data_IF_133279208095
#
_entry.id   IF_133279208095
#
_cell.length_a   1.000
_cell.length_b   1.000
_cell.length_c   1.000
_cell.angle_alpha   90.00
_cell.angle_beta   90.00
_cell.angle_gamma   90.00
#
_symmetry.space_group_name_H-M   'P 1'
#
loop_
_entity.id
_entity.type
_entity.pdbx_description
1 polymer ?
#
# COMPACT_ATOMS: atom_id res chain seq x y z
N UNK A 1 8.19 -14.88 -22.34
CA UNK A 1 7.61 -13.74 -21.99
C UNK A 1 6.73 -14.76 -20.92
N UNK A 2 6.46 -13.50 -19.74
CA UNK A 2 4.84 -14.27 -18.35
C UNK A 2 3.84 -13.98 -18.99
N UNK A 3 3.50 -13.04 -19.85
CA UNK A 3 1.82 -13.09 -20.60
C UNK A 3 1.86 -14.29 -21.69
N UNK A 4 2.51 -14.89 -22.28
CA UNK A 4 2.50 -15.94 -23.27
C UNK A 4 2.66 -16.81 -22.46
N UNK A 5 2.91 -17.07 -21.33
CA UNK A 5 3.56 -18.24 -20.60
C UNK A 5 2.16 -18.46 -19.34
N UNK A 6 1.05 -17.49 -19.62
CA UNK A 6 0.05 -17.25 -18.42
C UNK A 6 -0.02 -17.27 -17.24
N UNK A 7 1.00 -16.91 -16.61
CA UNK A 7 1.78 -16.21 -15.58
C UNK A 7 0.11 -15.02 -14.98
N UNK A 8 0.15 -15.61 -13.49
CA UNK A 8 -0.22 -14.71 -12.76
C UNK A 8 0.25 -13.55 -12.31
N UNK A 9 -0.32 -12.40 -11.99
CA UNK A 9 0.10 -11.70 -10.78
C UNK A 9 1.06 -11.98 -9.73
N UNK A 10 0.74 -13.48 -9.35
CA UNK A 10 1.16 -13.61 -8.05
C UNK A 10 2.57 -14.50 -8.52
N UNK A 11 2.46 -15.43 -9.75
CA UNK A 11 3.44 -15.83 -10.18
C UNK A 11 4.63 -14.62 -10.22
N UNK A 12 4.46 -13.85 -11.21
CA UNK A 12 5.38 -12.80 -11.15
C UNK A 12 5.87 -12.35 -10.02
N UNK A 13 5.00 -11.90 -9.17
CA UNK A 13 5.03 -11.34 -7.46
C UNK A 13 6.14 -12.23 -6.81
N UNK A 14 5.97 -13.47 -6.88
CA UNK A 14 6.92 -14.50 -6.30
C UNK A 14 8.57 -14.75 -6.88
N UNK A 15 8.17 -14.46 -8.17
CA UNK A 15 9.34 -15.23 -9.14
C UNK A 15 10.33 -13.77 -8.88
N UNK A 16 9.83 -12.55 -9.00
CA UNK A 16 10.04 -11.42 -8.43
C UNK A 16 10.60 -11.26 -7.03
N UNK A 17 10.25 -12.15 -6.17
CA UNK A 17 10.64 -12.25 -4.39
C UNK A 17 10.46 -11.26 -3.72
N UNK A 18 9.35 -10.44 -4.07
CA UNK A 18 9.05 -9.20 -3.62
C UNK A 18 8.15 -9.55 -2.22
N UNK A 19 8.04 -10.64 -1.84
CA UNK A 19 7.48 -11.20 -0.49
C UNK A 19 9.12 -10.86 0.36
N UNK A 20 10.38 -11.33 -0.10
CA UNK A 20 11.52 -10.56 0.72
C UNK A 20 11.55 -9.17 1.04
N UNK A 21 11.47 -8.41 0.25
CA UNK A 21 11.72 -7.17 0.34
C UNK A 21 11.02 -6.46 1.62
N UNK A 22 10.91 -6.63 2.65
CA UNK A 22 10.53 -6.37 4.10
C UNK A 22 10.57 -4.94 4.59
N UNK A 23 10.98 -4.02 3.62
CA UNK A 23 11.06 -2.78 4.49
C UNK A 23 11.00 -1.65 3.17
N UNK A 24 11.54 -1.79 1.93
CA UNK A 24 11.73 -0.71 1.57
C UNK A 24 10.80 -1.59 -0.56
N UNK A 25 9.81 -1.24 -0.74
CA UNK A 25 9.46 -1.44 -2.48
C UNK A 25 9.61 0.24 -2.79
N UNK A 26 9.83 1.40 -2.23
CA UNK A 26 9.61 2.10 -2.99
C UNK A 26 10.79 2.82 -3.48
N UNK A 27 11.99 2.05 -3.55
CA UNK A 27 13.29 2.26 -4.87
C UNK A 27 13.59 0.82 -5.06
N UNK A 28 12.57 -0.06 -4.95
CA UNK A 28 13.20 -1.46 -5.61
C UNK A 28 12.17 -1.53 -7.03
N UNK A 29 13.48 -1.54 -8.17
CA UNK A 29 13.13 -1.65 -10.01
C UNK A 29 11.91 -3.16 -9.80
N UNK A 30 12.14 -3.84 -9.44
CA UNK A 30 11.03 -5.27 -9.68
C UNK A 30 9.63 -4.70 -9.05
N UNK A 31 9.44 -3.65 -8.10
CA UNK A 31 8.28 -2.94 -8.13
C UNK A 31 7.37 -2.95 -9.23
N UNK A 32 7.91 -1.66 -9.68
CA UNK A 32 7.66 -1.10 -11.14
C UNK A 32 7.56 -2.15 -12.28
N UNK A 33 8.39 -3.34 -12.02
CA UNK A 33 8.59 -4.46 -13.54
C UNK A 33 6.83 -5.07 -13.01
N UNK A 34 6.96 -5.25 -11.64
CA UNK A 34 5.77 -6.12 -10.95
C UNK A 34 3.90 -5.31 -11.90
N UNK A 35 4.95 -3.72 -11.35
CA UNK A 35 3.11 -2.74 -11.97
C UNK A 35 3.03 -3.09 -13.56
N UNK A 36 4.11 -2.77 -13.91
CA UNK A 36 4.27 -2.88 -15.39
C UNK A 36 3.10 -4.15 -15.89
N UNK A 37 3.62 -5.14 -15.32
CA UNK A 37 2.88 -6.50 -15.72
C UNK A 37 1.84 -6.50 -15.36
N UNK A 38 1.33 -5.75 -14.27
CA UNK A 38 -0.11 -6.30 -13.73
C UNK A 38 -0.85 -5.01 -14.88
N UNK A 39 -0.71 -4.39 -14.45
CA UNK A 39 -1.01 -3.29 -15.42
C UNK A 39 -1.42 -3.90 -17.17
N UNK A 40 -0.50 -4.41 -17.35
CA UNK A 40 -0.51 -5.09 -18.63
C UNK A 40 -1.78 -6.62 -18.58
N UNK A 41 -1.88 -7.21 -17.79
CA UNK A 41 -3.30 -8.12 -17.40
C UNK A 41 -4.35 -7.51 -17.38
N UNK A 42 -4.22 -6.15 -16.74
CA UNK A 42 -6.00 -5.32 -16.42
C UNK A 42 -5.82 -4.90 -17.58
N UNK A 43 -5.20 -4.33 -18.28
CA UNK A 43 -5.17 -3.84 -19.78
C UNK A 43 -6.40 -4.54 -20.64
N UNK A 44 -6.11 -5.68 -20.06
CA UNK A 44 -6.22 -7.09 -20.76
C UNK A 44 -7.91 -7.86 -20.82
N UNK A 45 -8.08 -7.56 -19.17
CA UNK A 45 -8.63 -8.00 -18.64
C UNK A 45 -9.36 -7.00 -17.02
N UNK A 46 -9.85 -6.20 -17.59
CA UNK A 46 -10.07 -5.49 -16.18
C UNK A 46 -11.04 -6.12 -14.89
N UNK A 47 -11.41 -7.17 -15.43
CA UNK A 47 -12.33 -7.78 -14.17
C UNK A 47 -11.27 -8.85 -13.49
N UNK A 48 -10.22 -8.76 -13.99
CA UNK A 48 -8.89 -9.15 -12.87
C UNK A 48 -8.35 -8.27 -11.50
N UNK A 49 -8.48 -6.80 -11.66
CA UNK A 49 -8.58 -5.73 -10.94
C UNK A 49 -8.63 -6.09 -9.51
N UNK A 50 -9.89 -6.68 -9.11
CA UNK A 50 -10.38 -6.69 -7.44
C UNK A 50 -9.34 -7.97 -6.96
N UNK A 51 -9.05 -9.11 -7.94
CA UNK A 51 -8.50 -9.88 -7.64
C UNK A 51 -7.04 -10.25 -6.63
N UNK A 52 -6.19 -8.73 -7.50
CA UNK A 52 -5.06 -8.47 -7.86
C UNK A 52 -5.32 -7.90 -6.79
N UNK A 53 -5.75 -7.14 -6.14
CA UNK A 53 -5.82 -5.87 -5.14
C UNK A 53 -5.99 -6.69 -3.75
N UNK A 54 -6.85 -8.12 -3.62
CA UNK A 54 -7.46 -8.42 -2.47
C UNK A 54 -5.89 -9.50 -2.37
N UNK A 55 -5.21 -9.88 -3.27
CA UNK A 55 -3.97 -10.82 -3.23
C UNK A 55 -2.67 -9.81 -2.22
N UNK A 56 -2.63 -8.38 -2.80
CA UNK A 56 -2.03 -7.74 -2.42
C UNK A 56 -2.39 -7.63 0.06
N UNK A 57 -3.67 -6.97 -0.26
CA UNK A 57 -3.92 -7.10 1.17
C UNK A 57 -3.99 -8.39 1.87
N UNK A 58 -3.54 -9.37 1.54
CA UNK A 58 -4.01 -11.05 2.11
C UNK A 58 -2.16 -10.87 2.63
N UNK A 59 -1.40 -11.00 1.67
CA UNK A 59 -0.13 -11.23 1.27
C UNK A 59 0.79 -10.09 2.16
N UNK A 60 0.56 -8.81 1.68
CA UNK A 60 1.36 -7.66 2.68
C UNK A 60 1.21 -7.42 3.81
N UNK A 61 1.63 -6.79 4.59
CA UNK A 61 1.58 -5.88 6.01
C UNK A 61 1.42 -4.61 5.16
N UNK A 62 0.75 -3.56 6.77
CA UNK A 62 0.27 -2.73 6.08
C UNK A 62 1.37 -1.59 5.80
N UNK A 63 2.59 -1.48 6.04
CA UNK A 63 3.57 -0.27 5.20
C UNK A 63 4.27 -1.12 3.58
N UNK A 64 4.60 -2.39 3.31
CA UNK A 64 4.75 -3.17 2.51
C UNK A 64 3.47 -2.60 1.46
N UNK A 65 2.21 -2.91 1.78
CA UNK A 65 0.64 -3.00 0.85
C UNK A 65 0.75 -1.03 0.65
N UNK A 66 0.95 -0.31 1.54
CA UNK A 66 1.20 0.84 1.16
C UNK A 66 2.40 1.34 0.23
N UNK A 67 3.34 0.60 0.36
CA UNK A 67 4.11 1.46 -0.75
C UNK A 67 3.84 1.23 -2.30
N UNK A 68 3.73 -0.60 -2.28
CA UNK A 68 3.40 -1.08 -3.72
C UNK A 68 2.04 -0.10 -4.26
N UNK A 69 1.07 0.08 -3.65
CA UNK A 69 0.29 0.75 -3.71
C UNK A 69 0.48 2.17 -3.98
N UNK A 70 1.76 2.59 -3.78
CA UNK A 70 2.19 4.05 -4.39
C UNK A 70 2.26 3.96 -5.42
N UNK A 71 3.20 3.20 -5.61
CA UNK A 71 3.75 2.71 -6.99
C UNK A 71 2.73 2.25 -8.40
N UNK A 72 1.63 1.49 -8.27
CA UNK A 72 0.69 1.40 -8.71
C UNK A 72 -0.48 2.98 -9.25
N UNK A 73 -0.22 3.69 -7.97
CA UNK A 73 -1.24 4.73 -8.26
C UNK A 73 -0.19 5.87 -9.64
N UNK A 74 1.02 5.42 -9.23
CA UNK A 74 2.05 6.92 -10.39
C UNK A 74 1.89 6.08 -11.92
N UNK A 75 2.13 4.32 -11.57
CA UNK A 75 2.25 3.80 -12.52
C UNK A 75 1.30 2.99 -13.73
N UNK A 76 -0.01 2.93 -13.06
CA UNK A 76 -0.92 1.83 -14.10
C UNK A 76 -2.03 2.47 -14.46
N UNK A 77 -2.90 2.29 -14.71
CA UNK A 77 -4.30 2.55 -15.25
C UNK A 77 -5.14 2.35 -13.80
N UNK A 78 -4.72 1.19 -12.60
CA UNK A 78 -5.31 1.01 -11.89
C UNK A 78 -5.23 2.23 -10.52
N UNK A 79 -5.23 3.61 -10.74
CA UNK A 79 -4.86 4.39 -10.00
C UNK A 79 -5.90 4.52 -9.08
N UNK A 80 -7.76 4.63 -9.24
CA UNK A 80 -8.61 4.52 -8.57
C UNK A 80 -8.72 3.58 -7.50
N UNK A 81 -8.82 2.35 -7.98
CA UNK A 81 -8.78 0.97 -7.17
C UNK A 81 -7.47 1.33 -6.14
N UNK A 82 -6.81 2.10 -6.49
CA UNK A 82 -4.94 1.83 -5.78
C UNK A 82 -5.80 3.02 -4.59
N UNK A 83 -5.86 4.18 -4.99
CA UNK A 83 -6.45 5.10 -4.19
C UNK A 83 -7.64 4.16 -2.97
N UNK A 84 -8.70 3.89 -3.73
CA UNK A 84 -9.62 3.10 -2.89
C UNK A 84 -9.07 2.72 -1.87
N UNK A 85 -7.93 1.49 -2.04
CA UNK A 85 -7.59 0.49 -1.51
C UNK A 85 -6.10 1.43 -0.27
N UNK A 86 -5.82 1.87 -0.88
CA UNK A 86 -4.71 2.81 0.29
C UNK A 86 -5.85 3.54 0.93
N UNK A 87 -6.82 4.46 1.09
CA UNK A 87 -7.63 4.92 1.91
C UNK A 87 -8.40 4.05 3.03
N UNK A 88 -8.96 2.73 2.77
CA UNK A 88 -9.02 1.22 3.50
C UNK A 88 -8.13 1.19 4.08
N UNK A 89 -6.83 1.07 3.69
CA UNK A 89 -5.47 0.40 4.43
C UNK A 89 -5.63 1.57 5.67
N UNK A 90 -5.50 2.95 5.37
CA UNK A 90 -5.15 3.68 6.36
C UNK A 90 -6.27 3.69 7.19
N UNK A 91 -7.42 3.44 6.91
CA UNK A 91 -8.72 4.03 7.97
C UNK A 91 -8.60 3.20 9.13
N UNK A 92 -8.13 1.71 8.50
CA UNK A 92 -7.98 0.14 8.88
C UNK A 92 -6.84 0.53 9.98
N UNK A 93 -6.14 0.85 9.74
CA UNK A 93 -4.66 1.39 10.59
C UNK A 93 -5.20 2.03 11.77
N UNK A 94 -5.72 3.48 11.62
CA UNK A 94 -6.10 4.22 12.52
C UNK A 94 -7.15 3.54 13.42
N UNK A 95 -8.48 2.91 13.00
CA UNK A 95 -9.32 2.37 13.55
C UNK A 95 -9.26 1.13 14.27
N UNK A 96 -8.15 0.44 13.99
CA UNK A 96 -7.71 -1.00 14.68
C UNK A 96 -6.71 -0.46 15.54
N UNK A 97 -7.06 -0.49 16.63
CA UNK A 97 -5.80 -0.39 17.86
C UNK A 97 -5.48 -1.78 18.27
N UNK A 98 -5.08 -2.70 17.17
CA UNK A 98 -4.91 -4.04 16.92
C UNK A 98 -3.64 -3.92 15.84
N UNK A 99 -2.65 -4.70 16.42
CA UNK A 99 -1.06 -4.22 15.78
C UNK A 99 -1.35 -4.28 14.07
N UNK A 100 -0.25 -4.00 13.63
CA UNK A 100 0.54 -4.25 12.28
C UNK A 100 0.95 -5.69 12.04
N UNK A 101 1.59 -6.42 11.43
CA UNK A 101 2.10 -7.59 11.54
C UNK A 101 3.56 -7.21 11.86
N UNK A 102 4.39 -6.45 12.06
CA UNK A 102 5.27 -6.05 12.07
C UNK A 102 5.70 -5.95 13.86
N UNK A 103 6.36 -6.64 14.47
CA UNK A 103 7.19 -6.96 15.58
C UNK A 103 7.48 -6.25 16.27
N UNK A 104 7.46 -4.54 16.22
CA UNK A 104 8.12 -3.65 16.73
C UNK A 104 7.29 -2.30 17.08
N UNK A 105 6.16 -2.04 16.80
CA UNK A 105 4.90 -1.06 17.51
C UNK A 105 4.13 -1.71 18.52
N UNK A 106 4.57 -1.94 19.68
CA UNK A 106 4.00 -2.26 20.28
C UNK A 106 3.62 -1.22 21.57
N UNK A 107 2.54 -0.07 21.34
CA UNK A 107 2.34 1.21 21.96
C UNK A 107 1.28 1.48 21.40
N UNK A 108 0.14 2.61 22.37
CA UNK A 108 -1.05 3.00 22.23
C UNK A 108 -1.09 3.81 21.02
N UNK A 109 -2.37 3.22 20.44
CA UNK A 109 -2.96 3.86 19.07
C UNK A 109 -2.37 4.91 18.30
N UNK A 110 -2.03 6.03 20.05
CA UNK A 110 -1.35 7.36 19.33
C UNK A 110 -0.07 7.05 19.08
N UNK A 111 0.50 6.30 19.28
CA UNK A 111 1.73 5.80 19.07
C UNK A 111 2.49 5.29 17.95
N UNK A 112 1.57 4.45 18.05
CA UNK A 112 1.24 3.62 16.55
C UNK A 112 1.30 4.68 15.22
N UNK A 113 0.32 5.81 15.17
CA UNK A 113 0.08 6.39 14.51
C UNK A 113 1.22 7.51 14.36
N UNK A 114 1.62 7.95 15.37
CA UNK A 114 3.23 8.77 15.16
C UNK A 114 4.30 7.92 14.59
N UNK A 115 4.69 6.96 15.10
CA UNK A 115 5.14 6.10 14.57
C UNK A 115 5.05 5.84 13.14
N UNK A 116 4.07 5.66 12.86
CA UNK A 116 3.80 5.24 11.16
C UNK A 116 3.85 6.46 10.41
N UNK A 117 3.78 7.76 11.07
CA UNK A 117 4.32 8.86 10.14
C UNK A 117 5.75 8.88 10.16
N UNK A 118 6.14 8.87 11.63
CA UNK A 118 7.52 8.99 11.27
C UNK A 118 8.13 8.22 10.12
N UNK A 119 8.03 6.58 9.93
CA UNK A 119 8.45 6.02 9.06
C UNK A 119 7.71 5.80 7.67
N UNK A 120 7.08 6.76 7.42
CA UNK A 120 5.93 6.71 5.66
C UNK A 120 7.30 7.62 4.98
N UNK A 121 7.09 7.18 3.82
CA UNK A 121 7.98 7.89 2.65
C UNK A 121 7.33 9.73 2.52
N UNK A 122 7.53 10.60 1.79
CA UNK A 122 7.19 11.81 2.41
C UNK A 122 5.78 11.52 1.13
N UNK A 123 5.64 10.58 0.43
CA UNK A 123 4.20 10.84 -0.76
C UNK A 123 3.54 10.01 0.12
N UNK A 124 3.56 9.00 0.81
CA UNK A 124 2.53 8.74 1.91
C UNK A 124 2.50 9.37 3.05
N UNK A 125 3.18 10.11 3.07
CA UNK A 125 3.26 11.26 4.19
C UNK A 125 2.00 12.53 3.77
N UNK A 126 2.19 12.83 2.24
CA UNK A 126 1.27 13.59 1.19
C UNK A 126 -0.24 13.08 1.46
N UNK A 127 -0.19 11.50 1.12
CA UNK A 127 -1.23 11.25 0.75
C UNK A 127 -2.34 11.25 2.24
N UNK A 128 -1.39 10.48 3.60
CA UNK A 128 -1.56 10.34 4.86
C UNK A 128 -2.29 12.10 5.57
N UNK A 129 -1.68 13.00 4.74
CA UNK A 129 -2.31 14.59 5.56
C UNK A 129 -3.22 14.75 4.71
N UNK A 130 -3.26 14.16 3.17
CA UNK A 130 -4.54 14.71 2.73
C UNK A 130 -5.98 14.13 3.35
N UNK A 131 -5.94 12.47 3.45
CA UNK A 131 -6.86 11.99 4.38
C UNK A 131 -7.29 12.32 5.65
N UNK A 132 -6.06 13.01 6.03
CA UNK A 132 -6.92 13.19 7.26
C UNK A 132 -6.84 14.51 7.70
N UNK A 133 -6.45 15.46 6.51
CA UNK A 133 -7.25 16.77 6.46
C UNK A 133 -8.96 16.33 6.62
N UNK A 134 -9.04 14.95 5.97
CA UNK A 134 -10.19 14.77 5.28
C UNK A 134 -11.19 14.29 6.58
N UNK A 135 -10.57 13.93 7.32
CA UNK A 135 -11.10 12.80 8.99
C UNK A 135 -11.39 13.96 9.97
N UNK A 136 -10.15 15.23 10.19
CA UNK A 136 -10.25 15.88 11.04
C UNK A 136 -11.14 17.19 10.88
N UNK A 137 -12.17 16.97 10.28
CA UNK A 137 -13.31 17.63 10.68
C UNK A 137 -14.17 17.19 11.91
N UNK A 138 -13.60 16.35 12.92
CA UNK A 138 -14.54 16.04 13.99
C UNK A 138 -13.19 15.02 14.97
N UNK A 139 -12.06 15.47 15.01
CA UNK A 139 -11.06 15.58 15.86
C UNK A 139 -9.87 16.61 15.88
N UNK A 140 -9.65 16.89 17.53
CA UNK A 140 -8.91 18.04 17.78
C UNK A 140 -8.05 18.17 17.20
N UNK A 141 -7.17 19.17 16.92
CA UNK A 141 -6.17 19.62 16.04
C UNK A 141 -4.69 19.15 16.91
N UNK A 142 -4.57 18.85 18.11
CA UNK A 142 -3.29 18.15 18.55
C UNK A 142 -2.70 17.37 17.88
N UNK A 143 -3.21 16.37 16.82
CA UNK A 143 -2.37 14.95 16.29
C UNK A 143 -1.95 15.71 14.82
N UNK A 144 -2.20 17.35 14.57
CA UNK A 144 -1.86 17.26 12.95
C UNK A 144 -0.06 17.80 12.67
N UNK A 145 0.27 17.82 13.85
CA UNK A 145 2.20 18.45 13.68
C UNK A 145 2.98 17.09 14.55
N UNK A 146 2.94 16.51 13.62
CA UNK A 146 4.65 15.52 14.27
C UNK A 146 5.66 16.33 13.29
N UNK A 147 5.92 17.18 14.11
CA UNK A 147 7.38 17.47 14.10
C UNK A 147 8.32 16.72 14.98
#
# INVERSE_FOLDING_TARGET
MWLNNGKSADDVFNSLKLHYTASDFSHNPLGNTWVSYTNAIVTNDPIKTPALFANLETRLSDRPLLQILQMVKTNSTMKDAAIKLETKSIHKIFTSGNSPKDENCSGAPEKKSRAYCISATPKIQKSLAKIFQRFTKNLSTSIIYCI
#
